data_IF_239870213340
#
_entry.id   IF_239870213340
#
_cell.length_a   1.000
_cell.length_b   1.000
_cell.length_c   1.000
_cell.angle_alpha   90.00
_cell.angle_beta   90.00
_cell.angle_gamma   90.00
#
_symmetry.space_group_name_H-M   'P 1'
#
loop_
_entity.id
_entity.type
_entity.pdbx_description
1 polymer ?
#
# COMPACT_ATOMS: atom_id res chain seq x y z
N UNK A 1 -0.86 -5.36 6.58
CA UNK A 1 -1.02 -5.88 5.05
C UNK A 1 -0.26 -6.87 4.84
N UNK A 2 0.96 -7.12 5.75
CA UNK A 2 1.30 -8.71 5.22
C UNK A 2 0.57 -9.49 5.41
N UNK A 3 -0.29 -9.72 6.38
CA UNK A 3 -1.48 -10.97 6.01
C UNK A 3 -1.60 -10.93 4.49
N UNK A 4 -2.37 -9.80 4.27
CA UNK A 4 -2.96 -10.07 3.02
C UNK A 4 -2.15 -10.53 1.25
N UNK A 5 -1.19 -9.76 2.22
CA UNK A 5 -0.28 -10.28 0.76
C UNK A 5 0.43 -11.22 0.57
N UNK A 6 0.16 -11.87 1.73
CA UNK A 6 0.66 -13.97 1.91
C UNK A 6 0.03 -14.55 1.35
N UNK A 7 -1.29 -14.23 2.13
CA UNK A 7 -2.59 -15.06 1.50
C UNK A 7 -3.29 -14.94 0.43
N UNK A 8 -2.82 -13.84 -0.58
CA UNK A 8 -3.59 -14.08 -1.77
C UNK A 8 -2.41 -14.62 -2.95
N UNK A 9 -0.85 -14.24 -2.37
CA UNK A 9 -0.30 -15.30 -3.19
C UNK A 9 -0.02 -16.64 -3.05
N UNK A 10 -0.47 -16.86 -2.12
CA UNK A 10 -0.61 -18.62 -1.38
C UNK A 10 -1.96 -18.99 -1.90
N UNK A 11 -3.06 -18.62 -1.92
CA UNK A 11 -4.23 -18.79 -2.26
C UNK A 11 -4.33 -19.07 -3.69
N UNK A 12 -3.76 -17.79 -4.67
CA UNK A 12 -3.16 -18.33 -5.71
C UNK A 12 -1.91 -19.28 -6.78
N UNK A 13 -1.51 -19.63 -5.44
CA UNK A 13 -0.45 -20.61 -5.86
C UNK A 13 -0.78 -22.14 -5.45
N UNK A 14 -2.01 -22.02 -4.84
CA UNK A 14 -3.20 -23.02 -4.08
C UNK A 14 -3.72 -24.03 -5.10
N UNK A 15 -4.49 -22.84 -6.33
CA UNK A 15 -5.57 -22.65 -7.56
C UNK A 15 -4.11 -23.45 -8.73
N UNK A 16 -2.96 -22.95 -8.74
CA UNK A 16 -1.78 -22.69 -10.44
C UNK A 16 -0.95 -23.37 -9.11
N UNK A 17 -0.42 -24.80 -9.05
CA UNK A 17 0.62 -25.30 -8.58
C UNK A 17 1.83 -24.93 -9.25
N UNK A 18 2.07 -25.38 -10.76
CA UNK A 18 2.78 -24.49 -11.62
C UNK A 18 3.71 -23.75 -11.36
N UNK A 19 3.11 -22.57 -10.80
CA UNK A 19 3.20 -21.00 -10.76
C UNK A 19 4.17 -21.05 -9.25
N UNK A 20 4.54 -22.19 -8.64
CA UNK A 20 4.74 -22.10 -7.31
C UNK A 20 6.50 -22.76 -7.64
N UNK A 21 6.93 -21.76 -8.33
CA UNK A 21 8.80 -21.86 -8.87
C UNK A 21 9.74 -21.20 -7.87
N UNK A 22 9.14 -20.89 -6.71
CA UNK A 22 10.17 -20.56 -5.27
C UNK A 22 10.05 -21.13 -4.30
N UNK A 23 11.03 -22.41 -3.82
CA UNK A 23 10.86 -22.93 -2.60
C UNK A 23 10.33 -22.66 -1.13
N UNK A 24 10.47 -20.11 -1.00
CA UNK A 24 9.60 -19.80 -0.36
C UNK A 24 8.45 -19.47 -0.10
N UNK A 25 7.98 -20.42 -0.79
CA UNK A 25 6.03 -20.46 -0.95
C UNK A 25 5.52 -21.03 0.18
N UNK A 26 6.54 -22.29 0.46
CA UNK A 26 5.88 -23.12 1.36
C UNK A 26 5.51 -22.68 2.87
N UNK A 27 5.95 -21.40 2.97
CA UNK A 27 6.14 -20.64 4.13
C UNK A 27 4.83 -20.13 4.62
N UNK A 28 4.28 -18.95 3.21
CA UNK A 28 3.22 -18.26 3.34
C UNK A 28 1.82 -18.62 4.19
N UNK A 29 1.73 -19.61 4.46
CA UNK A 29 0.42 -19.92 4.99
C UNK A 29 1.00 -20.02 6.34
N UNK A 30 2.05 -20.42 7.22
CA UNK A 30 2.48 -20.43 8.15
C UNK A 30 2.60 -18.69 8.69
N UNK A 31 3.66 -18.18 7.68
CA UNK A 31 3.48 -16.05 7.84
C UNK A 31 2.23 -15.30 7.94
N UNK A 32 1.03 -15.94 7.08
CA UNK A 32 -0.21 -15.93 7.09
C UNK A 32 -0.76 -16.03 8.95
N UNK A 33 -0.25 -16.44 9.13
CA UNK A 33 -0.62 -17.13 11.01
C UNK A 33 0.00 -16.10 11.59
N UNK A 34 0.98 -16.16 11.08
CA UNK A 34 2.35 -14.83 12.56
C UNK A 34 1.30 -13.61 12.05
N UNK A 35 1.08 -12.78 10.76
CA UNK A 35 1.03 -11.81 10.35
C UNK A 35 -0.47 -11.14 10.95
N UNK A 36 -1.06 -12.68 11.32
CA UNK A 36 -2.75 -12.27 11.80
C UNK A 36 -2.27 -11.95 13.44
N UNK A 37 -1.74 -12.73 14.03
CA UNK A 37 -1.29 -13.12 15.37
C UNK A 37 -1.07 -11.31 15.78
N UNK A 38 -0.16 -10.62 14.89
CA UNK A 38 0.67 -9.43 15.11
C UNK A 38 -0.37 -8.71 14.89
N UNK A 39 -1.17 -8.45 13.85
CA UNK A 39 -2.13 -7.74 13.58
C UNK A 39 -3.62 -7.66 14.90
N UNK A 40 -4.05 -8.87 15.34
CA UNK A 40 -4.68 -9.06 16.48
C UNK A 40 -4.23 -8.15 17.78
N UNK A 41 -3.15 -8.93 18.10
CA UNK A 41 -1.89 -7.78 19.03
C UNK A 41 -2.57 -6.37 18.72
N UNK A 42 -1.96 -5.78 18.07
CA UNK A 42 -2.09 -4.51 17.96
C UNK A 42 -3.17 -4.19 17.85
N UNK A 43 -4.70 -4.76 17.13
CA UNK A 43 -6.07 -4.35 17.35
C UNK A 43 -6.45 -4.40 18.95
N UNK A 44 -5.91 -5.24 19.63
CA UNK A 44 -6.08 -5.27 21.35
C UNK A 44 -5.76 -4.27 21.51
N UNK A 45 -4.12 -4.00 21.44
CA UNK A 45 -3.75 -2.76 22.59
C UNK A 45 -4.27 -1.31 21.91
N UNK A 46 -4.63 -0.50 20.57
CA UNK A 46 -5.17 0.16 20.09
C UNK A 46 -6.85 0.09 20.70
N UNK A 47 -7.64 -1.01 20.91
CA UNK A 47 -8.64 -1.15 21.39
C UNK A 47 -8.99 -1.15 22.85
N UNK A 48 -7.72 -1.29 23.64
CA UNK A 48 -7.68 -1.19 25.06
C UNK A 48 -7.00 0.47 25.59
N UNK A 49 -7.25 1.23 24.10
CA UNK A 49 -6.92 2.83 24.45
C UNK A 49 -7.38 3.87 23.46
N UNK A 50 -8.48 3.85 23.63
CA UNK A 50 -9.90 4.71 22.58
C UNK A 50 -9.56 5.72 22.72
N UNK A 51 -9.00 6.57 23.68
CA UNK A 51 -8.40 7.64 23.44
C UNK A 51 -7.26 8.18 22.84
N UNK A 52 -6.55 7.39 22.48
CA UNK A 52 -5.02 7.50 21.65
C UNK A 52 -5.80 7.86 19.98
N UNK A 53 -7.00 7.29 19.98
CA UNK A 53 -7.39 7.02 18.53
C UNK A 53 -8.21 8.14 18.12
N UNK A 54 -8.97 8.60 18.95
CA UNK A 54 -10.30 9.88 19.35
C UNK A 54 -10.15 11.24 18.90
N UNK A 55 -9.02 11.66 18.72
CA UNK A 55 -8.47 13.03 18.15
C UNK A 55 -7.75 13.55 17.15
N UNK A 56 -8.18 14.58 16.71
CA UNK A 56 -7.61 15.15 15.26
C UNK A 56 -6.84 14.86 14.85
N UNK A 57 -5.55 14.92 15.84
CA UNK A 57 -4.02 14.49 15.54
C UNK A 57 -4.02 13.29 15.35
N UNK A 58 -4.75 12.05 15.84
CA UNK A 58 -4.64 10.68 15.78
C UNK A 58 -5.26 10.51 14.18
N UNK A 59 -6.03 11.19 14.05
CA UNK A 59 -7.21 10.69 12.50
C UNK A 59 -5.92 11.37 11.29
N UNK A 60 -5.19 12.78 11.87
CA UNK A 60 -4.61 12.88 10.60
C UNK A 60 -3.28 12.37 10.47
N UNK A 61 -2.54 11.38 11.58
CA UNK A 61 -1.70 10.28 11.87
C UNK A 61 -1.85 9.65 11.01
N UNK A 62 -3.18 8.96 11.29
CA UNK A 62 -3.90 7.40 10.56
C UNK A 62 -4.01 7.42 8.82
N UNK A 63 -4.18 8.32 8.56
CA UNK A 63 -4.28 9.09 7.20
C UNK A 63 -3.14 8.92 6.45
N UNK A 64 -2.03 9.53 7.26
CA UNK A 64 -0.68 9.80 6.70
C UNK A 64 -0.37 8.25 6.44
N UNK A 65 -0.11 7.25 7.30
CA UNK A 65 0.39 6.05 7.91
C UNK A 65 -0.37 5.25 6.81
N UNK A 66 -1.85 5.22 6.82
CA UNK A 66 -2.21 4.17 5.91
C UNK A 66 -2.01 4.96 4.35
N UNK A 67 -2.37 5.90 3.91
CA UNK A 67 -1.53 6.73 2.26
C UNK A 67 -0.17 6.14 2.19
N UNK A 68 1.04 6.36 3.11
CA UNK A 68 2.31 5.98 3.03
C UNK A 68 2.60 4.37 2.92
N UNK A 69 2.26 3.80 3.54
CA UNK A 69 2.32 2.52 3.39
C UNK A 69 1.41 1.92 2.43
N UNK A 70 0.42 2.27 1.73
CA UNK A 70 -0.36 2.36 0.30
C UNK A 70 0.66 2.46 -0.93
N UNK A 71 0.96 3.73 -0.62
CA UNK A 71 1.85 4.16 -1.55
C UNK A 71 3.38 3.51 -1.41
N UNK A 72 3.94 3.28 -0.56
CA UNK A 72 4.73 2.89 -0.59
C UNK A 72 4.88 1.01 -1.24
N UNK A 73 4.29 0.74 -1.10
CA UNK A 73 4.03 -0.83 -1.55
C UNK A 73 3.87 -0.88 -3.08
N UNK A 74 2.32 -0.12 -3.17
CA UNK A 74 2.37 0.15 -4.82
C UNK A 74 3.11 0.35 -5.34
N UNK A 75 4.18 1.45 -5.17
CA UNK A 75 5.04 1.86 -5.77
C UNK A 75 6.49 1.02 -6.18
N UNK A 76 7.05 0.13 -5.09
CA UNK A 76 7.72 -0.30 -4.95
C UNK A 76 7.02 -2.20 -5.52
N UNK A 77 6.10 -2.11 -5.64
CA UNK A 77 5.90 -3.97 -6.42
C UNK A 77 5.39 -3.85 -7.75
N UNK A 78 5.24 -2.51 -8.23
CA UNK A 78 4.96 -2.58 -9.76
C UNK A 78 6.39 -1.87 -10.57
N UNK A 79 7.17 -2.07 -9.80
CA UNK A 79 8.57 -1.90 -9.89
C UNK A 79 9.10 -3.40 -10.15
N UNK A 80 8.95 -4.13 -9.41
CA UNK A 80 9.04 -5.37 -9.27
C UNK A 80 7.75 -6.51 -10.26
N UNK A 81 7.44 -5.95 -11.01
CA UNK A 81 6.18 -6.12 -11.69
C UNK A 81 6.52 -8.06 -12.72
N UNK A 82 8.07 -7.72 -12.75
CA UNK A 82 8.41 -9.35 -13.36
C UNK A 82 8.06 -10.27 -12.67
N UNK A 83 8.54 -9.81 -11.24
CA UNK A 83 8.51 -11.44 -10.04
C UNK A 83 7.02 -11.62 -10.23
N UNK A 84 5.80 -10.49 -10.23
CA UNK A 84 4.19 -10.80 -10.19
C UNK A 84 4.00 -11.64 -11.06
N UNK A 85 4.49 -11.38 -12.48
CA UNK A 85 3.85 -11.78 -13.49
C UNK A 85 4.78 -13.70 -13.91
N UNK A 86 6.08 -13.85 -13.17
CA UNK A 86 6.62 -14.86 -13.04
C UNK A 86 5.86 -15.94 -12.45
N UNK A 87 5.15 -15.31 -11.58
CA UNK A 87 3.99 -16.07 -11.36
C UNK A 87 2.67 -16.24 -11.06
N UNK A 88 2.34 -16.05 -12.17
CA UNK A 88 1.00 -15.60 -13.13
C UNK A 88 -0.29 -14.77 -12.47
N UNK A 89 0.86 -13.58 -11.55
CA UNK A 89 -0.12 -12.08 -11.06
C UNK A 89 -0.04 -11.67 -11.86
N UNK A 90 -1.43 -10.48 -11.66
CA UNK A 90 -0.79 -9.19 -12.30
C UNK A 90 -0.52 -7.95 -11.24
N UNK A 91 0.70 -7.67 -11.22
CA UNK A 91 0.97 -6.72 -10.17
C UNK A 91 0.22 -5.76 -9.63
N UNK A 92 -0.74 -4.58 -10.90
CA UNK A 92 -1.43 -3.93 -10.48
C UNK A 92 -3.29 -4.39 -9.77
N UNK A 93 -3.28 -5.27 -9.83
CA UNK A 93 -4.91 -6.02 -9.56
C UNK A 93 -4.26 -6.86 -7.87
N UNK A 94 -2.83 -7.33 -8.32
CA UNK A 94 -2.87 -7.62 -6.95
C UNK A 94 -2.80 -6.62 -5.93
N UNK A 95 -1.79 -5.39 -5.93
CA UNK A 95 -1.94 -4.38 -5.47
C UNK A 95 -3.32 -3.90 -4.86
N UNK A 96 -3.73 -3.65 -6.02
CA UNK A 96 -5.32 -2.87 -5.52
C UNK A 96 -6.24 -3.90 -4.96
N UNK A 97 -5.82 -5.25 -4.86
CA UNK A 97 -6.76 -6.10 -4.27
C UNK A 97 -6.33 -6.04 -2.76
N UNK A 98 -4.78 -6.14 -2.74
CA UNK A 98 -4.22 -6.00 -1.16
C UNK A 98 -4.75 -4.71 -0.47
N UNK A 99 -4.53 -3.60 -1.38
CA UNK A 99 -4.86 -2.38 -0.37
C UNK A 99 -6.39 -2.43 0.13
N UNK A 100 -7.26 -2.95 -0.86
CA UNK A 100 -8.75 -2.70 -0.38
C UNK A 100 -8.92 -3.25 0.79
N UNK A 101 -8.47 -4.25 0.56
CA UNK A 101 -8.90 -5.51 1.67
C UNK A 101 -7.62 -5.02 3.18
N UNK A 102 -6.65 -4.27 2.98
CA UNK A 102 -6.24 -3.70 4.20
C UNK A 102 -6.74 -2.30 4.53
N UNK A 103 -7.16 -1.90 3.75
CA UNK A 103 -7.82 -0.48 4.11
C UNK A 103 -9.51 -0.88 4.48
N UNK A 104 -10.05 -1.72 4.28
CA UNK A 104 -11.21 -2.69 4.93
C UNK A 104 -10.70 -2.93 6.46
N UNK A 105 -9.57 -3.55 6.88
CA UNK A 105 -9.32 -4.36 7.82
C UNK A 105 -8.95 -3.20 8.72
N UNK A 106 -7.97 -2.24 8.35
CA UNK A 106 -7.83 -1.06 9.01
C UNK A 106 -9.53 -0.50 9.79
N UNK A 107 -10.30 -0.22 9.28
CA UNK A 107 -11.45 0.25 9.12
C UNK A 107 -12.23 -0.22 10.65
N UNK A 108 -11.25 -1.79 11.13
CA UNK A 108 -11.66 -2.13 12.58
C UNK A 108 -10.77 -1.65 13.55
N UNK A 109 -10.16 -0.56 13.36
CA UNK A 109 -9.04 -0.08 14.44
C UNK A 109 -8.91 1.37 14.42
N UNK A 110 -8.88 1.94 13.17
CA UNK A 110 -8.69 3.17 13.01
C UNK A 110 -10.02 3.87 12.82
N UNK A 111 -10.02 5.10 13.49
CA UNK A 111 -10.89 6.02 12.97
C UNK A 111 -11.72 6.55 11.72
N UNK A 112 -11.05 6.23 10.55
CA UNK A 112 -11.30 5.99 9.12
C UNK A 112 -10.12 5.11 8.70
N UNK A 113 -10.86 4.99 7.23
CA UNK A 113 -10.40 4.67 6.41
C UNK A 113 -9.91 5.48 4.79
N UNK A 114 -8.78 5.59 4.08
CA UNK A 114 -8.96 6.28 2.92
C UNK A 114 -10.24 5.70 1.73
N UNK A 115 -10.41 7.05 1.01
CA UNK A 115 -11.04 6.50 -0.42
C UNK A 115 -10.46 5.92 -1.34
N UNK A 116 -9.93 4.99 -1.20
CA UNK A 116 -8.95 4.03 -2.48
C UNK A 116 -9.54 4.04 -3.80
N UNK A 117 -11.33 4.17 -3.75
CA UNK A 117 -11.80 4.10 -4.62
C UNK A 117 -12.40 5.55 -5.47
N UNK A 118 -11.64 6.49 -4.70
CA UNK A 118 -11.32 7.43 -5.35
C UNK A 118 -10.49 7.72 -7.32
N UNK A 119 -11.59 8.21 -7.73
CA UNK A 119 -10.75 8.02 -9.07
C UNK A 119 -9.54 8.58 -9.35
N UNK A 120 -8.97 9.18 -8.58
CA UNK A 120 -7.38 9.93 -8.65
C UNK A 120 -6.52 9.40 -7.80
N UNK A 121 -6.73 8.16 -7.01
CA UNK A 121 -6.21 7.54 -6.12
C UNK A 121 -4.89 6.75 -6.99
N UNK A 122 -5.53 5.87 -7.86
CA UNK A 122 -4.63 5.26 -8.53
C UNK A 122 -3.72 6.09 -9.44
N UNK A 123 -4.39 7.17 -10.47
CA UNK A 123 -4.30 7.77 -11.69
C UNK A 123 -2.42 8.63 -10.92
N UNK A 124 -3.12 9.02 -9.35
CA UNK A 124 -1.49 9.71 -9.46
C UNK A 124 -0.78 9.08 -8.49
N UNK A 125 -0.96 8.12 -7.96
CA UNK A 125 0.46 6.75 -7.61
C UNK A 125 1.14 5.75 -9.23
N UNK A 126 0.43 5.79 -10.30
CA UNK A 126 0.55 5.69 -11.51
C UNK A 126 2.07 6.74 -12.14
N UNK A 127 1.13 8.51 -11.44
CA UNK A 127 2.13 9.60 -11.95
C UNK A 127 3.47 9.45 -11.41
N UNK A 128 3.43 8.52 -9.57
CA UNK A 128 4.73 9.07 -9.40
C UNK A 128 5.53 7.24 -9.57
N UNK A 129 4.63 6.39 -10.12
CA UNK A 129 5.20 5.31 -10.49
C UNK A 129 6.37 5.79 -12.08
N UNK A 130 5.55 6.47 -12.70
CA UNK A 130 6.24 7.36 -14.28
C UNK A 130 7.39 8.48 -13.47
N UNK A 131 7.18 9.03 -12.55
CA UNK A 131 8.19 10.05 -11.92
C UNK A 131 9.32 9.39 -11.21
N UNK A 132 9.42 8.02 -11.07
CA UNK A 132 10.23 6.90 -10.39
C UNK A 132 11.25 5.94 -11.01
N UNK A 133 10.77 6.10 -12.46
CA UNK A 133 11.18 5.57 -13.42
C UNK A 133 12.17 6.53 -14.36
N UNK A 134 11.72 7.76 -14.71
CA UNK A 134 12.65 9.19 -14.14
C UNK A 134 13.56 9.22 -13.66
N UNK A 135 13.67 9.28 -12.73
CA UNK A 135 14.65 8.94 -11.72
C UNK A 135 15.61 8.09 -11.71
N UNK A 136 15.07 6.92 -11.98
CA UNK A 136 16.47 6.01 -12.41
C UNK A 136 16.73 6.21 -13.34
N UNK A 137 16.13 6.39 -14.75
CA UNK A 137 17.31 7.30 -15.63
C UNK A 137 18.54 8.12 -15.47
N UNK A 138 17.67 9.48 -15.17
CA UNK A 138 18.80 10.55 -14.24
C UNK A 138 19.78 10.00 -13.49
N UNK A 139 19.57 8.64 -12.43
CA UNK A 139 20.63 7.58 -11.87
C UNK A 139 21.56 7.10 -12.80
N UNK A 140 21.15 6.44 -14.03
CA UNK A 140 21.87 5.97 -14.61
C UNK A 140 22.48 6.64 -16.08
N UNK A 141 22.21 7.43 -16.10
CA UNK A 141 22.79 8.71 -16.93
C UNK A 141 24.62 8.79 -16.46
N UNK A 142 25.23 9.41 -17.54
CA UNK A 142 27.24 9.79 -17.60
C UNK A 142 26.86 10.97 -16.85
N UNK A 143 25.68 12.07 -16.08
CA UNK A 143 25.78 13.05 -16.13
C UNK A 143 26.64 13.22 -14.45
N UNK A 144 27.03 14.49 -14.60
CA UNK A 144 27.66 14.58 -13.48
C UNK A 144 26.22 14.81 -12.36
N UNK A 145 27.09 14.55 -10.74
CA UNK A 145 26.45 14.51 -9.76
C UNK A 145 25.55 15.72 -9.65
N UNK A 146 26.03 16.98 -9.55
CA UNK A 146 25.39 17.83 -9.54
C UNK A 146 24.38 18.05 -10.40
N UNK A 147 24.82 18.22 -11.91
CA UNK A 147 22.99 18.05 -12.41
C UNK A 147 21.85 16.81 -12.74
N UNK A 148 22.58 15.62 -11.83
CA UNK A 148 21.16 14.95 -11.44
C UNK A 148 20.76 15.39 -10.45
N UNK A 149 21.55 16.12 -9.64
CA UNK A 149 20.28 16.51 -8.32
C UNK A 149 19.52 17.90 -8.84
N UNK A 150 20.23 18.25 -9.72
CA UNK A 150 19.40 19.94 -10.19
C UNK A 150 17.83 19.26 -11.53
N UNK A 151 18.00 18.07 -12.11
CA UNK A 151 17.28 17.27 -13.00
C UNK A 151 16.17 16.45 -12.00
N UNK A 152 16.51 16.44 -10.93
CA UNK A 152 15.64 15.26 -9.81
C UNK A 152 14.70 16.44 -8.97
N UNK A 153 14.92 17.55 -8.99
CA UNK A 153 14.43 18.51 -8.34
C UNK A 153 12.69 18.64 -8.74
N UNK A 154 12.68 19.00 -9.74
CA UNK A 154 10.96 19.29 -10.37
C UNK A 154 10.41 17.96 -10.81
N UNK A 155 11.16 16.45 -10.43
CA UNK A 155 10.42 15.28 -10.25
C UNK A 155 10.27 14.82 -8.93
N UNK A 156 10.82 15.44 -7.85
CA UNK A 156 10.63 15.23 -5.81
C UNK A 156 9.09 15.95 -5.91
N UNK A 157 9.39 17.55 -6.09
CA UNK A 157 8.20 18.39 -6.05
C UNK A 157 7.31 17.95 -7.03
N UNK A 158 7.26 17.24 -8.00
CA UNK A 158 5.78 16.67 -8.24
C UNK A 158 5.32 15.46 -7.58
N UNK A 159 6.20 14.80 -7.21
CA UNK A 159 5.69 13.42 -6.27
C UNK A 159 5.47 14.03 -5.20
N UNK A 160 5.72 15.06 -4.21
CA UNK A 160 5.18 15.70 -3.39
C UNK A 160 4.07 16.17 -3.68
N UNK A 161 3.57 16.78 -4.71
CA UNK A 161 2.55 17.43 -5.02
C UNK A 161 1.61 16.41 -5.02
N UNK A 162 1.59 15.48 -5.65
CA UNK A 162 1.00 14.15 -5.61
C UNK A 162 0.57 13.49 -4.34
N UNK A 163 1.59 13.40 -4.08
CA UNK A 163 1.50 12.95 -2.46
C UNK A 163 0.59 14.06 -1.56
N UNK A 164 0.96 15.29 -1.78
CA UNK A 164 -0.11 15.97 -0.99
C UNK A 164 -1.97 15.88 -1.59
N UNK A 165 -1.77 15.68 -2.79
CA UNK A 165 -3.06 15.28 -3.15
C UNK A 165 -3.69 14.02 -2.99
N UNK A 166 -3.37 13.22 -2.91
CA UNK A 166 -3.77 12.02 -2.56
C UNK A 166 -3.82 12.08 -0.71
N UNK A 167 -3.54 12.86 0.11
CA UNK A 167 -3.56 12.86 1.26
C UNK A 167 -4.70 13.81 1.43
N UNK A 168 -5.05 15.17 0.52
CA UNK A 168 -6.32 15.86 0.44
C UNK A 168 -7.69 14.68 0.04
N UNK A 169 -7.89 13.76 -0.72
CA UNK A 169 -8.67 12.76 -0.81
C UNK A 169 -9.16 12.91 0.85
N UNK A 170 -10.79 13.19 0.72
CA UNK A 170 -11.27 13.07 2.04
C UNK A 170 -11.59 11.72 2.38
N UNK A 171 -11.39 11.43 3.65
CA UNK A 171 -11.03 10.09 3.96
C UNK A 171 -12.78 9.63 4.43
N UNK A 172 -12.88 8.28 4.28
CA UNK A 172 -14.04 7.48 4.72
C UNK A 172 -14.41 7.74 6.29
N UNK A 173 -15.01 8.26 6.93
CA UNK A 173 -15.05 8.11 8.08
C UNK A 173 -15.99 6.64 8.70
N UNK A 174 -15.55 6.52 9.65
CA UNK A 174 -16.30 4.81 10.51
C UNK A 174 -17.32 4.51 10.63
N UNK A 175 -17.93 5.71 10.93
CA UNK A 175 -19.48 5.55 11.55
C UNK A 175 -20.26 5.66 9.88
N UNK A 176 -19.86 6.00 8.66
CA UNK A 176 -20.52 5.82 7.35
C UNK A 176 -20.25 4.69 6.84
N UNK A 177 -19.05 3.56 7.26
CA UNK A 177 -19.07 2.29 7.08
C UNK A 177 -19.89 1.69 7.67
N UNK A 178 -20.18 1.61 9.29
CA UNK A 178 -21.20 1.44 10.05
C UNK A 178 -22.32 0.94 9.64
N UNK A 179 -23.01 1.93 8.93
CA UNK A 179 -24.29 2.25 8.12
C UNK A 179 -24.79 1.36 6.76
N UNK A 180 -23.51 0.88 6.15
CA UNK A 180 -23.71 0.05 4.89
C UNK A 180 -23.85 -1.64 5.36
N UNK A 181 -23.40 -2.52 6.69
CA UNK A 181 -23.36 -3.32 6.59
C UNK A 181 -25.05 -3.91 7.59
N UNK A 182 -25.70 -3.74 7.74
CA UNK A 182 -26.98 -3.60 8.03
C UNK A 182 -28.23 -4.50 6.92
#
# INVERSE_FOLDING_TARGET
>A
IGYWRYITIYRHLEQHPEDRIYPIFRFFESWCQDENRHGDFFDAIMKAQPDILNDWKAKLWCRFFLLSVFATMYLNDLQRADFYASIGLNARDYDKHVIDKTNETAGRVFPLILDVNHPEFYERLEICLANNEKLREIDDSNAPKFLKSLKKLPIYLSNGWQFLKLYLIKPIPLEQLQGTVR
#
